data_IF_074499388034
#
_entry.id   IF_074499388034
#
_cell.length_a   1.000
_cell.length_b   1.000
_cell.length_c   1.000
_cell.angle_alpha   90.00
_cell.angle_beta   90.00
_cell.angle_gamma   90.00
#
_symmetry.space_group_name_H-M   'P 1'
#
loop_
_entity.id
_entity.type
_entity.pdbx_description
1 polymer ?
#
# COMPACT_ATOMS: atom_id res chain seq x y z
N UNK A 1 22.78 8.74 23.04
CA UNK A 1 22.03 8.94 24.32
C UNK A 1 20.69 7.87 24.21
N UNK A 2 19.91 6.92 25.34
CA UNK A 2 18.91 6.85 25.32
C UNK A 2 17.62 7.58 25.71
N UNK A 3 16.46 7.89 24.39
CA UNK A 3 15.94 8.93 24.09
C UNK A 3 14.97 8.55 25.28
N UNK A 4 14.25 10.17 25.72
CA UNK A 4 13.81 9.80 26.87
C UNK A 4 12.59 8.77 27.06
N UNK A 5 12.60 7.75 27.99
CA UNK A 5 11.80 7.18 28.16
C UNK A 5 10.38 8.23 28.64
N UNK A 6 8.77 7.36 27.79
CA UNK A 6 7.68 8.55 27.93
C UNK A 6 6.93 8.37 29.38
N UNK A 7 7.64 9.60 29.88
CA UNK A 7 7.30 9.99 31.56
C UNK A 7 6.19 10.20 31.62
N UNK A 8 4.89 9.48 32.47
CA UNK A 8 3.92 9.56 32.86
C UNK A 8 4.27 10.31 34.71
N UNK A 9 4.31 11.80 34.44
CA UNK A 9 4.72 12.65 35.67
C UNK A 9 3.42 12.77 36.65
N UNK A 10 3.73 11.39 37.82
CA UNK A 10 2.56 11.05 38.60
C UNK A 10 3.17 11.19 39.78
N UNK A 11 3.18 12.20 40.99
CA UNK A 11 4.16 12.07 42.22
C UNK A 11 3.34 11.85 43.07
N UNK A 12 3.70 10.87 43.88
CA UNK A 12 2.58 10.02 45.18
C UNK A 12 2.97 8.39 45.25
N UNK A 13 2.84 7.78 46.65
CA UNK A 13 3.54 6.83 47.19
C UNK A 13 2.07 5.85 46.28
N UNK A 14 2.50 4.37 45.73
CA UNK A 14 1.39 3.35 45.90
C UNK A 14 0.55 3.78 46.31
N UNK A 15 0.24 3.60 47.70
CA UNK A 15 -0.79 3.42 48.48
C UNK A 15 -1.55 4.76 48.75
N UNK A 16 -1.19 5.67 48.33
CA UNK A 16 -1.93 7.26 48.51
C UNK A 16 -2.42 7.15 47.23
N UNK A 17 -1.91 6.53 46.03
CA UNK A 17 -2.48 6.67 44.54
C UNK A 17 -3.84 5.56 44.54
N UNK A 18 -3.02 4.16 44.80
CA UNK A 18 -4.34 3.89 45.11
C UNK A 18 -5.99 4.14 45.49
N UNK A 19 -5.47 4.71 47.02
CA UNK A 19 -6.75 5.15 47.73
C UNK A 19 -7.35 6.07 47.43
N UNK A 20 -6.86 7.20 46.28
CA UNK A 20 -7.34 8.12 45.75
C UNK A 20 -8.43 7.99 44.40
N UNK A 21 -7.15 7.25 44.02
CA UNK A 21 -8.19 6.19 42.68
C UNK A 21 -9.38 5.35 42.99
N UNK A 22 -9.09 4.61 43.95
CA UNK A 22 -10.67 4.02 44.69
C UNK A 22 -11.51 4.78 45.00
N UNK A 23 -11.64 5.93 45.99
CA UNK A 23 -12.37 6.88 45.91
C UNK A 23 -13.07 7.11 45.29
N UNK A 24 -12.11 7.44 44.00
CA UNK A 24 -12.82 8.31 42.69
C UNK A 24 -13.70 7.25 42.22
N UNK A 25 -13.48 6.39 41.97
CA UNK A 25 -14.23 5.24 41.50
C UNK A 25 -14.96 5.00 41.90
N UNK A 26 -15.30 4.89 43.62
CA UNK A 26 -16.33 4.64 44.06
C UNK A 26 -17.32 5.76 44.47
N UNK A 27 -16.96 6.89 44.24
CA UNK A 27 -17.68 8.41 43.75
C UNK A 27 -18.42 8.53 42.81
N UNK A 28 -17.80 7.82 41.65
CA UNK A 28 -18.46 7.50 39.60
C UNK A 28 -19.57 6.55 40.26
N UNK A 29 -19.19 5.21 41.32
CA UNK A 29 -19.90 4.24 40.71
C UNK A 29 -21.44 4.53 41.83
N UNK A 30 -21.10 5.48 42.64
CA UNK A 30 -22.22 6.06 43.47
C UNK A 30 -23.24 7.08 42.98
N UNK A 31 -22.91 7.17 41.95
CA UNK A 31 -22.92 8.51 41.26
C UNK A 31 -24.08 7.79 40.24
N UNK A 32 -23.50 6.55 39.97
CA UNK A 32 -24.32 5.92 39.07
C UNK A 32 -25.36 4.73 39.65
N UNK A 33 -26.21 4.57 40.39
CA UNK A 33 -27.18 4.49 41.27
C UNK A 33 -26.38 2.76 42.25
N UNK A 34 -24.83 2.68 42.22
CA UNK A 34 -24.07 1.71 42.84
C UNK A 34 -24.08 1.80 44.37
N UNK A 35 -24.95 2.25 45.20
CA UNK A 35 -24.47 2.44 46.49
C UNK A 35 -23.95 1.16 47.14
N UNK A 36 -23.82 0.19 46.59
CA UNK A 36 -22.64 -0.93 47.43
C UNK A 36 -21.55 -0.83 46.73
N UNK A 37 -20.86 -0.13 46.37
CA UNK A 37 -19.73 0.42 45.99
C UNK A 37 -18.35 0.39 46.95
N UNK A 38 -18.18 -0.15 47.33
CA UNK A 38 -17.24 0.13 48.71
C UNK A 38 -15.27 -0.87 47.93
N UNK A 39 -14.82 -0.36 47.01
CA UNK A 39 -13.46 -0.99 46.20
C UNK A 39 -12.19 0.23 47.20
N UNK A 40 -12.98 1.44 47.96
CA UNK A 40 -11.49 1.94 48.95
C UNK A 40 -11.52 0.84 50.05
N UNK A 41 -12.49 0.52 50.66
CA UNK A 41 -12.36 -0.84 51.88
C UNK A 41 -12.12 -2.20 51.50
N UNK A 42 -12.26 -2.45 50.19
CA UNK A 42 -11.28 -3.64 49.64
C UNK A 42 -10.55 -3.48 49.70
N UNK A 43 -9.79 -2.62 48.77
CA UNK A 43 -8.32 -2.34 48.51
C UNK A 43 -7.62 -1.38 49.57
N UNK A 44 -8.18 -1.17 50.27
CA UNK A 44 -7.20 -1.20 51.61
C UNK A 44 -7.01 -2.05 52.63
N UNK A 45 -7.98 -2.95 52.13
CA UNK A 45 -7.51 -4.53 53.48
C UNK A 45 -6.48 -5.45 52.23
N UNK A 46 -6.76 -5.00 51.47
CA UNK A 46 -5.58 -5.63 50.60
C UNK A 46 -4.77 -5.49 50.58
N UNK A 47 -4.31 -4.52 50.78
CA UNK A 47 -3.24 -3.33 50.59
C UNK A 47 -2.07 -3.72 52.17
N UNK A 48 -2.97 -3.82 53.16
CA UNK A 48 -2.77 -4.44 54.18
C UNK A 48 -2.30 -6.00 54.58
N UNK A 49 -2.79 -6.73 53.36
CA UNK A 49 -2.43 -7.88 53.18
C UNK A 49 -1.22 -8.26 52.21
N UNK A 50 -0.45 -6.55 51.67
CA UNK A 50 0.24 -6.78 50.77
C UNK A 50 0.15 -7.38 49.54
N UNK A 51 -1.17 -7.78 49.51
CA UNK A 51 -1.33 -8.23 48.02
C UNK A 51 -1.78 -7.13 47.00
N UNK A 52 -0.73 -6.96 46.56
CA UNK A 52 -0.88 -5.27 45.48
C UNK A 52 -1.08 -5.91 44.41
N UNK A 53 -0.61 -6.90 43.63
CA UNK A 53 -1.47 -7.75 42.29
C UNK A 53 -3.27 -7.54 42.42
N UNK A 54 -3.44 -7.47 43.63
CA UNK A 54 -5.17 -7.99 43.60
C UNK A 54 -5.95 -7.14 43.77
N UNK A 55 -5.49 -6.16 44.38
CA UNK A 55 -5.93 -4.52 44.46
C UNK A 55 -5.97 -3.77 42.98
N UNK A 56 -4.71 -3.80 41.87
CA UNK A 56 -4.54 -3.98 40.46
C UNK A 56 -5.79 -4.67 40.23
N UNK A 57 -6.06 -5.86 40.08
CA UNK A 57 -7.42 -6.35 39.32
C UNK A 57 -8.60 -6.01 40.01
N UNK A 58 -8.96 -5.27 41.04
CA UNK A 58 -10.07 -4.86 42.04
C UNK A 58 -10.33 -3.32 40.79
N UNK A 59 -9.36 -2.68 41.05
CA UNK A 59 -8.91 -1.11 40.59
C UNK A 59 -9.28 -1.42 38.90
N UNK A 60 -8.72 -2.46 38.38
CA UNK A 60 -8.92 -2.65 36.62
C UNK A 60 -10.26 -2.98 36.58
N UNK A 61 -10.84 -4.23 37.22
CA UNK A 61 -12.45 -4.21 36.88
C UNK A 61 -13.20 -2.77 37.43
N UNK A 62 -12.91 -2.21 38.14
CA UNK A 62 -13.33 -0.88 38.72
C UNK A 62 -13.37 0.22 37.32
N UNK A 63 -12.10 0.42 36.77
CA UNK A 63 -11.70 0.92 35.61
C UNK A 63 -13.43 0.77 34.89
N UNK A 64 -14.28 0.33 34.67
CA UNK A 64 -15.24 0.12 33.59
C UNK A 64 -16.30 1.73 33.99
N UNK A 65 -16.32 1.91 35.08
CA UNK A 65 -16.81 3.20 35.94
C UNK A 65 -16.33 4.27 35.28
N UNK A 66 -14.96 4.60 34.34
CA UNK A 66 -14.06 5.40 33.73
C UNK A 66 -14.85 5.84 32.54
N UNK A 67 -15.84 5.21 31.70
CA UNK A 67 -16.96 4.94 30.32
C UNK A 67 -17.93 6.07 30.69
N UNK A 68 -17.87 6.61 31.93
CA UNK A 68 -18.95 7.43 32.11
C UNK A 68 -18.42 8.89 32.81
N UNK A 69 -17.11 9.00 32.73
CA UNK A 69 -16.77 9.77 33.82
C UNK A 69 -16.49 11.41 33.19
N UNK A 70 -16.17 12.65 33.53
CA UNK A 70 -16.34 13.81 32.69
C UNK A 70 -15.16 13.67 31.80
N UNK A 71 -15.10 13.76 30.23
CA UNK A 71 -14.37 14.61 29.57
C UNK A 71 -12.64 14.65 29.87
N UNK A 72 -12.70 15.74 30.77
CA UNK A 72 -11.98 16.68 31.30
C UNK A 72 -10.55 15.62 32.37
N UNK A 73 -11.39 14.65 32.72
CA UNK A 73 -10.87 13.97 33.59
C UNK A 73 -10.69 12.56 33.54
N UNK A 74 -11.04 12.28 32.40
CA UNK A 74 -10.93 10.54 32.07
C UNK A 74 -9.37 10.49 31.49
N UNK A 75 -8.99 11.20 30.75
CA UNK A 75 -7.08 11.13 30.11
C UNK A 75 -6.39 10.85 31.88
N UNK A 76 -6.67 11.76 32.59
CA UNK A 76 -5.17 11.80 33.93
C UNK A 76 -6.15 10.52 34.65
N UNK A 77 -7.30 10.28 34.40
CA UNK A 77 -7.80 8.72 35.63
C UNK A 77 -7.31 8.09 34.76
N UNK A 78 -6.96 7.83 33.38
CA UNK A 78 -6.84 6.15 33.07
C UNK A 78 -5.25 6.24 33.06
N UNK A 79 -4.53 7.74 33.02
CA UNK A 79 -3.02 7.85 33.16
C UNK A 79 -2.38 7.64 34.40
N UNK A 80 -3.19 7.79 35.24
CA UNK A 80 -3.17 7.13 36.55
C UNK A 80 -3.35 5.46 37.10
N UNK A 81 -3.99 5.17 36.10
CA UNK A 81 -3.95 3.77 36.02
C UNK A 81 -3.25 3.20 35.49
N UNK A 82 -2.90 3.64 34.30
CA UNK A 82 -1.62 3.15 33.69
C UNK A 82 -0.08 2.84 34.57
N UNK A 83 -0.21 4.09 35.46
CA UNK A 83 1.30 4.68 35.99
C UNK A 83 0.90 3.06 37.49
N UNK A 84 -0.21 3.17 37.81
CA UNK A 84 -0.08 2.29 38.59
C UNK A 84 0.22 0.56 38.65
N UNK A 85 -0.70 0.58 37.34
CA UNK A 85 -0.15 -0.70 36.32
C UNK A 85 1.16 -1.13 35.97
N UNK A 86 2.01 0.04 35.73
CA UNK A 86 3.31 -0.21 35.25
C UNK A 86 4.27 -0.19 36.28
N UNK A 87 3.96 -0.13 37.78
CA UNK A 87 4.77 -0.60 38.88
C UNK A 87 4.37 -2.37 39.69
N UNK A 88 3.27 -2.94 38.83
CA UNK A 88 3.52 -3.84 39.08
C UNK A 88 4.53 -4.51 38.08
N UNK A 89 5.11 -6.26 38.82
CA UNK A 89 6.22 -6.66 37.56
C UNK A 89 5.39 -7.62 36.37
N UNK A 90 3.75 -8.11 36.66
CA UNK A 90 2.67 -8.52 35.68
C UNK A 90 2.02 -7.28 35.11
N UNK A 91 2.47 -6.71 34.70
CA UNK A 91 1.88 -5.29 33.82
C UNK A 91 0.98 -6.05 32.49
N UNK A 92 1.86 -7.80 32.24
CA UNK A 92 0.70 -7.87 30.77
C UNK A 92 -0.59 -8.69 31.24
N UNK A 93 -0.75 -9.08 32.44
CA UNK A 93 -2.14 -9.65 32.64
C UNK A 93 -3.61 -8.40 32.55
N UNK A 94 -3.06 -7.07 33.19
CA UNK A 94 -4.18 -5.83 33.27
C UNK A 94 -4.17 -5.23 31.89
N UNK A 95 -3.38 -5.35 31.30
CA UNK A 95 -3.49 -4.78 29.75
C UNK A 95 -4.59 -4.91 29.29
N UNK A 96 -4.57 -6.08 29.10
CA UNK A 96 -5.81 -6.81 28.01
C UNK A 96 -7.19 -6.10 28.61
N UNK A 97 -7.66 -6.45 29.25
CA UNK A 97 -8.71 -5.95 30.36
C UNK A 97 -8.76 -4.15 30.27
N UNK A 98 -8.01 -3.29 30.40
CA UNK A 98 -8.28 -2.15 30.08
C UNK A 98 -8.05 -1.80 28.78
N UNK A 99 -7.58 -2.84 28.04
CA UNK A 99 -7.91 -2.56 26.41
C UNK A 99 -9.70 -2.70 26.13
N UNK A 100 -9.91 -3.81 26.56
CA UNK A 100 -11.33 -4.68 26.46
C UNK A 100 -12.65 -3.24 27.14
N UNK A 101 -11.65 -2.23 28.45
CA UNK A 101 -12.96 -1.65 28.47
C UNK A 101 -12.93 -0.18 27.70
N UNK A 102 -11.49 0.13 27.26
CA UNK A 102 -11.51 1.07 26.27
C UNK A 102 -12.27 0.93 24.72
N UNK A 103 -12.50 -0.18 24.96
CA UNK A 103 -13.45 -0.65 23.51
C UNK A 103 -14.71 -0.52 23.68
N UNK A 104 -15.35 -0.68 24.73
CA UNK A 104 -16.68 -0.21 24.56
C UNK A 104 -16.68 1.44 24.46
N UNK A 105 -18.34 1.49 23.93
CA UNK A 105 -18.32 3.19 24.19
C UNK A 105 -18.43 3.66 25.12
N UNK A 106 -17.80 5.14 25.37
CA UNK A 106 -17.92 5.92 26.42
C UNK A 106 -19.35 7.06 26.26
N UNK A 107 -19.82 6.32 26.99
CA UNK A 107 -21.31 6.89 27.60
C UNK A 107 -20.85 9.02 27.96
N UNK A 108 -20.00 8.83 28.38
CA UNK A 108 -20.12 10.44 28.88
C UNK A 108 -19.86 11.45 27.68
N UNK A 109 -19.31 10.75 26.29
CA UNK A 109 -18.73 12.00 25.17
C UNK A 109 -18.92 10.97 24.26
N UNK A 110 -20.44 10.48 23.49
CA UNK A 110 -20.72 10.07 22.13
C UNK A 110 -20.10 10.93 20.59
N UNK A 111 -19.65 11.92 20.89
CA UNK A 111 -18.78 12.44 19.83
C UNK A 111 -17.38 12.44 19.93
N UNK A 112 -16.64 12.32 21.29
CA UNK A 112 -14.84 13.09 21.32
C UNK A 112 -14.38 11.63 22.03
N UNK A 113 -15.25 10.61 22.66
CA UNK A 113 -14.94 9.31 22.99
C UNK A 113 -14.20 8.59 22.62
N UNK A 114 -14.52 8.48 21.37
CA UNK A 114 -12.94 7.59 20.01
C UNK A 114 -12.21 7.97 20.36
N UNK A 115 -11.70 9.32 20.19
CA UNK A 115 -10.56 10.22 19.75
C UNK A 115 -10.10 9.98 21.61
N UNK A 116 -10.49 10.30 22.69
CA UNK A 116 -10.15 10.05 24.10
C UNK A 116 -9.68 8.43 24.22
N UNK A 117 -10.38 7.55 23.73
CA UNK A 117 -10.17 5.88 24.09
C UNK A 117 -8.66 5.91 23.12
N UNK A 118 -8.38 6.37 22.06
CA UNK A 118 -7.58 6.14 20.95
C UNK A 118 -6.33 6.94 22.04
N UNK A 119 -6.38 8.13 22.65
CA UNK A 119 -4.98 8.99 23.15
C UNK A 119 -4.58 7.78 24.67
N UNK A 120 -5.85 6.97 25.01
CA UNK A 120 -5.22 6.79 25.86
C UNK A 120 -4.63 5.47 25.49
N UNK A 121 -4.76 4.48 24.55
CA UNK A 121 -4.31 2.97 24.17
C UNK A 121 -3.13 3.21 23.60
N UNK A 122 -2.82 4.39 22.72
CA UNK A 122 -1.52 5.25 22.48
C UNK A 122 -0.62 5.11 23.48
N UNK A 123 -0.63 5.95 24.43
CA UNK A 123 -0.19 6.14 25.73
C UNK A 123 0.10 4.66 25.86
N UNK A 124 -0.98 3.78 26.42
CA UNK A 124 -0.56 2.50 26.80
C UNK A 124 0.48 1.82 25.55
N UNK A 125 0.22 1.60 24.35
CA UNK A 125 0.93 0.89 23.52
C UNK A 125 2.70 1.67 23.55
N UNK A 126 3.18 2.95 23.98
CA UNK A 126 4.42 3.96 23.90
C UNK A 126 5.19 3.45 25.26
N UNK A 127 3.89 3.52 26.27
CA UNK A 127 4.86 2.70 27.60
C UNK A 127 4.86 1.62 27.98
N UNK A 128 4.61 0.24 27.26
CA UNK A 128 4.70 -1.07 26.88
C UNK A 128 6.57 -0.87 26.07
N UNK A 129 7.04 -1.58 26.87
CA UNK A 129 8.05 -1.96 26.05
C UNK A 129 7.61 -2.69 24.29
N UNK A 130 9.36 -2.35 23.68
CA UNK A 130 8.85 -2.85 21.95
C UNK A 130 8.62 -3.81 21.46
N UNK A 131 9.16 -4.78 22.08
CA UNK A 131 9.40 -6.07 22.35
C UNK A 131 8.36 -7.02 22.89
N UNK A 132 7.16 -6.55 23.50
CA UNK A 132 6.54 -7.15 24.07
C UNK A 132 5.59 -7.67 23.36
N UNK A 133 5.30 -8.68 23.53
CA UNK A 133 3.64 -9.36 22.76
C UNK A 133 2.63 -8.77 22.89
N UNK A 134 2.42 -7.81 24.64
CA UNK A 134 1.52 -7.45 25.04
C UNK A 134 0.93 -6.07 23.80
N UNK A 135 2.13 -5.32 22.95
CA UNK A 135 1.49 -4.69 22.04
C UNK A 135 0.70 -4.99 20.95
N UNK A 136 0.81 -6.25 20.14
CA UNK A 136 -0.56 -6.63 19.75
C UNK A 136 -1.28 -6.76 19.88
N UNK A 137 -1.95 -7.05 21.06
CA UNK A 137 -3.16 -6.89 21.68
C UNK A 137 -3.32 -5.72 22.24
N UNK A 138 -2.91 -4.75 22.19
CA UNK A 138 -3.02 -3.22 22.19
C UNK A 138 -3.31 -2.62 20.76
N UNK A 139 -2.59 -3.43 19.96
CA UNK A 139 -2.98 -3.08 18.29
C UNK A 139 -4.22 -2.81 18.18
N UNK A 140 -4.79 -4.39 18.37
CA UNK A 140 -6.17 -5.13 18.07
C UNK A 140 -7.20 -4.18 19.01
N UNK A 141 -6.77 -4.03 19.76
CA UNK A 141 -7.77 -2.94 20.89
C UNK A 141 -7.93 -1.39 19.69
N UNK A 142 -7.33 -0.52 19.62
CA UNK A 142 -7.09 0.32 18.96
C UNK A 142 -7.43 0.08 17.68
N UNK A 143 -7.37 -0.50 16.63
CA UNK A 143 -7.88 -0.87 15.24
C UNK A 143 -9.95 -1.44 15.81
N UNK A 144 -10.46 -1.99 16.95
CA UNK A 144 -11.38 -1.73 17.07
C UNK A 144 -12.26 -0.78 17.34
N UNK A 145 -11.56 0.11 17.86
CA UNK A 145 -11.76 1.30 18.61
C UNK A 145 -11.71 2.38 17.24
N UNK A 146 -11.26 2.11 16.21
CA UNK A 146 -10.97 2.95 14.88
C UNK A 146 -11.67 2.51 14.11
N UNK A 147 -12.40 1.20 13.96
CA UNK A 147 -13.54 0.54 13.47
C UNK A 147 -15.07 1.35 13.94
N UNK A 148 -14.94 1.50 14.89
CA UNK A 148 -16.43 2.09 15.61
C UNK A 148 -16.63 3.37 15.32
N UNK A 149 -15.51 4.08 15.09
CA UNK A 149 -15.09 5.35 15.36
C UNK A 149 -15.13 5.88 13.50
N UNK A 150 -14.69 5.40 13.02
CA UNK A 150 -14.58 5.62 11.34
C UNK A 150 -12.89 6.82 11.27
N UNK A 151 -12.52 6.63 12.29
CA UNK A 151 -11.06 7.26 12.21
C UNK A 151 -9.99 6.94 11.62
N UNK A 152 -10.26 6.41 10.42
CA UNK A 152 -9.17 5.85 9.78
C UNK A 152 -7.68 6.54 9.28
N UNK A 153 -7.91 7.98 9.28
CA UNK A 153 -6.59 8.98 8.97
C UNK A 153 -5.62 8.61 10.26
N UNK A 154 -6.02 8.79 11.57
CA UNK A 154 -5.28 8.12 12.29
C UNK A 154 -4.11 6.81 12.29
N UNK A 155 -4.50 6.14 11.58
CA UNK A 155 -4.23 4.67 11.60
C UNK A 155 -3.11 4.69 10.12
N UNK A 156 -3.42 5.55 9.15
CA UNK A 156 -2.45 5.77 7.88
C UNK A 156 -1.17 6.09 7.83
N UNK A 157 -0.74 6.49 8.87
CA UNK A 157 1.05 6.74 9.31
C UNK A 157 1.74 5.40 10.04
N UNK A 158 0.73 4.93 10.80
CA UNK A 158 1.34 3.79 11.51
C UNK A 158 1.37 2.82 10.94
N UNK A 159 0.72 2.11 10.38
CA UNK A 159 0.44 1.07 8.63
C UNK A 159 2.15 1.10 8.40
N UNK A 160 3.09 1.66 8.18
CA UNK A 160 3.67 2.13 7.47
C UNK A 160 4.61 1.47 8.57
N UNK A 161 4.87 1.48 9.75
CA UNK A 161 5.47 1.14 10.62
C UNK A 161 5.34 -0.99 11.24
N UNK A 162 3.91 -0.59 10.94
CA UNK A 162 3.31 -2.33 10.29
C UNK A 162 4.64 -3.54 10.79
N UNK A 163 4.78 -3.14 9.61
CA UNK A 163 5.95 -4.31 9.48
C UNK A 163 7.24 -5.28 10.58
N UNK A 164 7.46 -3.58 10.29
CA UNK A 164 8.82 -3.42 11.51
C UNK A 164 8.30 -4.03 13.16
N UNK A 165 6.63 -3.79 13.06
CA UNK A 165 6.12 -3.82 15.00
C UNK A 165 5.72 -5.86 14.38
N UNK A 166 5.42 -6.03 13.58
CA UNK A 166 5.22 -7.88 13.41
C UNK A 166 7.05 -8.54 13.53
N UNK A 167 7.58 -7.87 12.89
CA UNK A 167 8.85 -8.87 13.15
C UNK A 167 9.67 -7.95 14.30
N UNK A 168 9.69 -7.08 15.21
CA UNK A 168 9.95 -7.11 16.32
C UNK A 168 9.51 -7.87 17.60
N UNK A 169 7.83 -8.24 17.70
CA UNK A 169 7.27 -8.78 17.85
C UNK A 169 7.31 -10.63 18.01
N UNK A 170 8.04 -10.94 17.13
CA UNK A 170 8.06 -12.14 16.49
C UNK A 170 6.48 -13.30 16.73
N UNK A 171 5.72 -12.70 15.66
CA UNK A 171 4.24 -12.85 15.92
C UNK A 171 4.30 -13.64 15.25
N UNK A 172 3.98 -15.03 15.17
CA UNK A 172 3.28 -16.42 14.44
C UNK A 172 2.40 -16.02 13.31
N UNK A 173 2.75 -16.26 12.03
CA UNK A 173 1.77 -15.81 10.80
C UNK A 173 0.58 -16.18 11.21
N UNK A 174 -0.14 -16.98 11.86
CA UNK A 174 -1.03 -16.62 12.32
C UNK A 174 -2.01 -15.44 13.27
N UNK A 175 -1.05 -15.36 13.66
CA UNK A 175 -1.51 -13.82 14.57
C UNK A 175 -1.13 -12.55 13.89
N UNK A 176 0.05 -12.34 13.12
CA UNK A 176 0.16 -11.80 12.01
C UNK A 176 -0.74 -11.49 10.92
N UNK A 177 -1.18 -13.23 10.34
CA UNK A 177 -2.71 -12.47 9.62
C UNK A 177 -4.23 -12.07 10.36
N UNK A 178 -4.57 -12.01 11.60
CA UNK A 178 -5.38 -12.12 12.13
C UNK A 178 -5.30 -10.57 12.23
N UNK A 179 -3.82 -9.90 12.66
CA UNK A 179 -3.92 -8.47 12.35
C UNK A 179 -4.33 -7.82 10.78
N UNK A 180 -3.26 -8.21 9.82
CA UNK A 180 -3.27 -7.77 8.87
C UNK A 180 -5.64 -7.90 8.71
N UNK A 181 -6.12 -8.82 8.76
CA UNK A 181 -7.32 -8.84 8.40
C UNK A 181 -7.70 -7.92 9.04
N UNK A 182 -8.14 -7.89 10.47
CA UNK A 182 -7.92 -6.51 11.52
C UNK A 182 -8.07 -5.35 10.76
N UNK A 183 -7.26 -5.04 9.90
CA UNK A 183 -6.57 -3.65 9.51
C UNK A 183 -7.18 -3.79 8.16
N UNK A 184 -7.55 -5.03 7.13
CA UNK A 184 -8.45 -4.72 6.14
C UNK A 184 -9.79 -4.61 6.22
N UNK A 185 -10.46 -5.03 7.44
CA UNK A 185 -11.85 -4.95 7.74
C UNK A 185 -11.85 -3.08 8.25
N UNK A 186 -11.22 -3.27 8.54
CA UNK A 186 -11.11 -1.42 8.76
C UNK A 186 -11.15 -0.58 8.00
N UNK A 187 -10.34 -0.62 7.26
CA UNK A 187 -10.01 0.00 5.70
C UNK A 187 -11.33 0.06 5.14
N UNK A 188 -11.59 -1.30 4.73
CA UNK A 188 -13.05 -1.33 3.83
C UNK A 188 -14.34 -0.83 4.64
N UNK A 189 -14.19 -0.27 5.86
CA UNK A 189 -15.44 -0.05 7.20
C UNK A 189 -14.74 1.60 6.54
N UNK A 190 -14.51 2.12 6.30
CA UNK A 190 -13.87 3.76 6.31
C UNK A 190 -14.21 3.81 4.57
N UNK A 191 -14.29 2.74 3.73
CA UNK A 191 -14.54 3.12 2.22
C UNK A 191 -12.94 3.07 2.03
N UNK A 192 -12.08 2.81 2.30
CA UNK A 192 -10.60 2.69 1.62
C UNK A 192 -10.20 1.52 1.22
N UNK A 193 -11.14 1.26 -0.23
CA UNK A 193 -11.40 -0.02 -0.69
C UNK A 193 -9.86 -0.63 -1.05
N UNK A 194 -8.80 0.02 -1.49
CA UNK A 194 -7.21 0.16 -2.35
C UNK A 194 -6.12 -0.43 -1.11
N UNK A 195 -6.25 0.07 0.21
CA UNK A 195 -5.81 -0.48 0.89
C UNK A 195 -6.42 -1.91 1.62
N UNK A 196 -7.81 -1.86 1.95
CA UNK A 196 -8.40 -2.96 2.44
C UNK A 196 -7.72 -4.38 1.74
N UNK A 197 -7.74 -4.09 0.06
CA UNK A 197 -7.34 -5.39 -0.85
C UNK A 197 -6.24 -5.61 -0.43
N UNK A 198 -5.11 -4.71 -0.29
CA UNK A 198 -3.75 -4.33 -0.10
C UNK A 198 -3.15 -5.29 1.01
N UNK A 199 -4.10 -5.36 2.36
CA UNK A 199 -3.87 -6.01 3.65
C UNK A 199 -4.92 -7.54 3.02
N UNK A 200 -5.45 -7.07 2.85
CA UNK A 200 -6.35 -8.66 2.68
C UNK A 200 -5.11 -9.72 1.67
N UNK A 201 -4.17 -9.04 0.37
CA UNK A 201 -3.57 -10.09 0.21
C UNK A 201 -2.37 -10.57 1.02
N UNK A 202 -1.57 -9.28 1.51
CA UNK A 202 -0.74 -9.67 2.92
C UNK A 202 -1.34 -10.41 3.88
N UNK A 203 -2.21 -10.56 4.07
CA UNK A 203 -2.76 -12.21 5.05
C UNK A 203 -3.34 -13.26 4.18
N UNK A 204 -3.31 -12.97 3.03
CA UNK A 204 -3.16 -14.51 2.18
C UNK A 204 -2.15 -14.86 2.12
N UNK A 205 -0.84 -14.01 1.61
CA UNK A 205 0.62 -14.08 1.53
C UNK A 205 1.20 -14.94 2.62
N UNK A 206 0.36 -14.90 4.23
CA UNK A 206 0.99 -15.57 5.35
C UNK A 206 0.55 -17.20 5.11
N UNK A 207 -0.29 -17.38 4.87
CA UNK A 207 -0.74 -18.89 4.04
C UNK A 207 0.34 -19.51 3.84
N UNK A 208 0.69 -20.68 4.57
CA UNK A 208 1.89 -22.01 3.83
C UNK A 208 1.22 -22.60 2.99
N UNK A 209 1.86 -22.83 1.95
CA UNK A 209 1.56 -23.67 0.69
C UNK A 209 0.47 -24.90 1.39
N UNK A 210 1.24 -25.47 2.44
CA UNK A 210 0.41 -26.82 2.62
C UNK A 210 -1.17 -26.49 3.23
N UNK A 211 -1.59 -25.32 3.90
CA UNK A 211 -2.50 -24.32 4.09
C UNK A 211 -3.57 -23.85 2.93
N UNK A 212 -3.15 -23.97 1.94
CA UNK A 212 -3.85 -23.11 0.72
C UNK A 212 -5.05 -23.20 0.43
N UNK A 213 -5.38 -25.12 0.71
CA UNK A 213 -6.46 -25.54 0.40
C UNK A 213 -7.77 -25.32 1.94
N UNK A 214 -7.15 -24.34 2.93
CA UNK A 214 -8.23 -24.56 3.79
C UNK A 214 -9.46 -24.11 3.98
N UNK A 215 -10.24 -24.35 4.89
CA UNK A 215 -11.64 -23.72 4.81
C UNK A 215 -11.47 -22.07 4.93
N UNK A 216 -10.52 -21.41 5.86
CA UNK A 216 -10.33 -20.04 6.13
C UNK A 216 -9.55 -19.46 4.90
N UNK A 217 -8.51 -19.93 4.10
CA UNK A 217 -7.82 -19.68 3.32
C UNK A 217 -8.48 -19.82 1.92
N UNK A 218 -9.80 -20.41 1.30
CA UNK A 218 -11.02 -20.23 0.49
C UNK A 218 -11.71 -19.14 0.72
N UNK A 219 -12.22 -19.00 1.77
CA UNK A 219 -13.09 -17.58 1.96
C UNK A 219 -12.57 -16.60 1.89
N UNK A 220 -11.16 -16.32 2.66
CA UNK A 220 -10.23 -14.97 2.27
C UNK A 220 -10.29 -15.10 0.54
N UNK A 221 -10.17 -16.38 0.28
CA UNK A 221 -9.25 -15.56 -1.03
C UNK A 221 -10.54 -15.37 -2.48
N UNK A 222 -11.98 -16.06 -1.70
CA UNK A 222 -12.91 -15.77 -2.46
C UNK A 222 -13.15 -14.13 -2.31
N UNK A 223 -12.92 -13.67 -1.16
CA UNK A 223 -13.37 -12.34 -0.73
C UNK A 223 -12.52 -11.38 -1.69
N UNK A 224 -11.36 -11.91 -1.67
CA UNK A 224 -10.24 -10.83 -2.51
C UNK A 224 -10.16 -10.92 -3.80
N UNK A 225 -10.90 -11.97 -4.31
CA UNK A 225 -11.41 -12.30 -5.98
C UNK A 225 -12.51 -11.42 -6.14
N UNK A 226 -13.74 -11.43 -5.21
CA UNK A 226 -14.72 -10.66 -5.39
C UNK A 226 -14.28 -9.18 -5.13
N UNK A 227 -13.45 -8.70 -3.91
CA UNK A 227 -12.67 -7.22 -3.99
C UNK A 227 -12.52 -7.14 -5.45
N UNK A 228 -11.52 -7.65 -6.45
CA UNK A 228 -10.54 -7.28 -7.59
C UNK A 228 -11.55 -6.99 -8.45
N UNK A 229 -12.53 -7.98 -8.60
CA UNK A 229 -13.39 -7.84 -9.41
C UNK A 229 -14.07 -7.06 -9.72
N UNK A 230 -14.82 -6.80 -8.37
CA UNK A 230 -15.93 -5.45 -8.30
C UNK A 230 -14.97 -3.75 -8.47
N UNK A 231 -13.38 -3.86 -8.14
CA UNK A 231 -13.02 -2.76 -7.58
C UNK A 231 -11.98 -1.89 -9.42
N UNK A 232 -13.35 -1.01 -9.26
CA UNK A 232 -13.01 -0.30 -10.50
C UNK A 232 -11.93 -0.16 -11.41
N UNK A 233 -10.97 0.18 -10.04
CA UNK A 233 -9.59 0.84 -10.97
C UNK A 233 -8.18 -0.66 -10.90
N UNK A 234 -8.93 -1.89 -10.64
CA UNK A 234 -7.99 -2.98 -10.16
C UNK A 234 -7.93 -3.99 -11.76
N UNK A 235 -6.99 -4.00 -12.52
CA UNK A 235 -7.26 -4.09 -13.93
C UNK A 235 -5.67 -5.47 -14.01
N UNK A 236 -5.01 -5.34 -13.26
CA UNK A 236 -3.80 -6.59 -12.84
C UNK A 236 -4.23 -7.80 -12.01
N UNK A 237 -4.38 -8.27 -12.39
CA UNK A 237 -4.49 -9.86 -11.68
C UNK A 237 -3.12 -10.92 -11.65
N UNK A 238 -2.30 -10.25 -11.37
CA UNK A 238 -1.10 -11.40 -11.35
C UNK A 238 -0.82 -11.67 -9.51
N UNK A 239 -1.35 -10.37 -9.25
CA UNK A 239 -1.44 -10.54 -7.45
C UNK A 239 -2.01 -11.62 -6.85
N UNK A 240 -3.22 -12.32 -7.59
CA UNK A 240 -4.11 -13.22 -7.31
C UNK A 240 -3.31 -14.40 -7.72
N UNK A 241 -2.85 -14.37 -9.12
CA UNK A 241 -2.50 -15.99 -9.81
C UNK A 241 -1.43 -16.30 -9.26
N UNK A 242 -0.16 -15.09 -8.28
CA UNK A 242 0.66 -15.70 -7.67
C UNK A 242 0.65 -16.22 -6.52
N UNK A 243 -0.69 -16.18 -5.89
CA UNK A 243 -1.35 -16.90 -4.51
C UNK A 243 -1.69 -18.20 -4.55
N UNK A 244 -0.83 -19.61 -3.77
CA UNK A 244 -1.01 -20.73 -4.05
C UNK A 244 -2.65 -20.81 -3.49
N UNK A 245 -2.96 -20.08 -2.37
CA UNK A 245 -4.49 -20.24 -2.14
C UNK A 245 -5.38 -19.90 -2.94
N UNK A 246 -5.33 -19.34 -4.06
CA UNK A 246 -6.01 -19.18 -5.18
C UNK A 246 -5.63 -19.98 -6.24
N UNK A 247 -4.83 -20.83 -6.30
CA UNK A 247 -4.76 -21.72 -7.53
C UNK A 247 -5.34 -22.74 -6.85
N UNK A 248 -5.38 -23.05 -5.60
CA UNK A 248 -6.13 -24.19 -4.91
C UNK A 248 -8.00 -23.67 -5.34
N UNK A 249 -8.42 -22.75 -5.45
CA UNK A 249 -9.65 -22.59 -5.81
C UNK A 249 -9.93 -23.00 -6.89
N UNK A 250 -9.25 -23.68 -8.44
CA UNK A 250 -9.05 -24.28 -9.53
C UNK A 250 -10.32 -25.63 -8.95
N UNK A 251 -9.57 -26.27 -7.48
CA UNK A 251 -10.57 -27.42 -7.37
C UNK A 251 -11.62 -27.20 -6.10
N UNK A 252 -11.60 -26.58 -5.52
CA UNK A 252 -12.55 -25.71 -5.01
C UNK A 252 -14.11 -25.46 -5.09
N UNK A 253 -13.54 -24.47 -5.96
CA UNK A 253 -14.62 -23.43 -6.71
C UNK A 253 -14.12 -22.93 -8.14
N UNK A 254 -14.50 -23.99 -8.88
CA UNK A 254 -13.90 -24.18 -10.53
C UNK A 254 -14.58 -22.52 -10.99
N UNK A 255 -15.49 -22.44 -10.80
CA UNK A 255 -16.69 -21.45 -11.56
C UNK A 255 -15.67 -19.71 -11.07
N UNK A 256 -15.50 -19.79 -10.02
CA UNK A 256 -14.65 -18.93 -9.83
C UNK A 256 -13.44 -18.86 -10.47
N UNK A 257 -12.48 -19.75 -10.41
CA UNK A 257 -11.24 -19.56 -11.23
C UNK A 257 -11.33 -19.50 -12.49
N UNK A 258 -12.15 -20.07 -13.02
CA UNK A 258 -12.65 -19.78 -14.61
C UNK A 258 -12.57 -18.76 -14.80
N UNK A 259 -13.38 -17.94 -14.35
CA UNK A 259 -13.90 -16.14 -14.41
C UNK A 259 -12.69 -15.55 -14.18
N UNK A 260 -11.58 -15.52 -13.10
CA UNK A 260 -10.12 -15.18 -13.04
C UNK A 260 -9.33 -15.41 -13.55
N UNK A 261 -9.43 -16.43 -14.96
CA UNK A 261 -8.81 -16.91 -16.22
C UNK A 261 -9.20 -15.96 -17.54
N UNK A 262 -10.45 -15.75 -17.43
CA UNK A 262 -11.24 -14.89 -18.44
C UNK A 262 -10.63 -13.72 -18.24
N UNK A 263 -10.59 -13.11 -17.31
CA UNK A 263 -10.22 -11.92 -16.75
C UNK A 263 -8.97 -11.67 -17.36
N UNK A 264 -8.09 -12.38 -17.17
CA UNK A 264 -6.84 -12.69 -16.88
C UNK A 264 -6.09 -12.62 -18.68
N UNK A 265 -6.81 -13.61 -19.19
CA UNK A 265 -5.81 -13.92 -20.44
C UNK A 265 -7.11 -13.72 -22.07
N UNK A 266 -8.36 -13.69 -21.56
CA UNK A 266 -9.20 -14.32 -22.33
C UNK A 266 -9.99 -12.70 -22.99
N UNK A 267 -11.11 -12.90 -23.77
CA UNK A 267 -11.73 -11.63 -24.52
C UNK A 267 -13.36 -11.39 -24.12
N UNK A 268 -13.75 -10.99 -24.39
CA UNK A 268 -15.37 -10.28 -24.10
C UNK A 268 -16.23 -11.56 -24.68
N UNK A 269 -15.96 -12.03 -25.41
CA UNK A 269 -16.42 -13.08 -26.54
C UNK A 269 -17.04 -14.00 -25.39
N UNK A 270 -15.74 -15.02 -24.83
CA UNK A 270 -15.04 -15.74 -23.90
C UNK A 270 -16.30 -15.43 -22.68
N UNK A 271 -16.08 -14.22 -22.39
CA UNK A 271 -16.87 -13.68 -20.93
C UNK A 271 -18.61 -13.84 -21.08
N UNK A 272 -18.98 -13.58 -22.72
CA UNK A 272 -20.54 -13.72 -22.71
C UNK A 272 -20.85 -15.18 -23.21
N UNK A 273 -19.73 -16.18 -23.18
CA UNK A 273 -20.51 -17.29 -23.15
C UNK A 273 -20.04 -17.92 -21.97
N UNK A 274 -19.07 -17.42 -21.22
CA UNK A 274 -19.09 -17.81 -19.41
C UNK A 274 -20.98 -17.71 -19.04
N UNK A 275 -21.10 -15.95 -19.17
CA UNK A 275 -22.61 -15.86 -18.18
C UNK A 275 -23.44 -16.37 -19.46
N UNK A 276 -23.57 -17.35 -20.74
CA UNK A 276 -24.65 -18.28 -20.76
C UNK A 276 -24.66 -19.16 -20.73
N UNK A 277 -23.59 -19.75 -20.29
CA UNK A 277 -23.24 -21.30 -19.40
C UNK A 277 -23.55 -21.37 -17.96
N UNK A 278 -23.21 -20.06 -17.40
CA UNK A 278 -23.87 -19.44 -15.79
C UNK A 278 -25.06 -18.53 -15.52
N UNK A 279 -25.95 -18.81 -16.49
CA UNK A 279 -27.11 -18.34 -16.30
C UNK A 279 -27.44 -17.61 -15.02
N UNK A 280 -27.48 -16.63 -14.69
CA UNK A 280 -27.87 -16.19 -12.48
C UNK A 280 -27.06 -15.93 -11.83
N UNK A 281 -25.76 -16.71 -12.35
CA UNK A 281 -24.51 -17.08 -11.25
C UNK A 281 -23.68 -16.03 -11.03
N UNK A 282 -24.01 -14.56 -11.34
CA UNK A 282 -23.43 -13.33 -11.46
C UNK A 282 -23.85 -13.06 -10.32
N UNK A 283 -25.61 -12.66 -10.23
CA UNK A 283 -26.68 -12.33 -9.34
C UNK A 283 -26.55 -13.10 -8.04
N UNK A 284 -26.33 -14.45 -7.87
CA UNK A 284 -25.99 -15.04 -6.95
C UNK A 284 -25.12 -15.02 -6.01
N UNK A 285 -23.98 -14.74 -6.64
CA UNK A 285 -22.42 -14.29 -6.33
C UNK A 285 -22.45 -12.60 -5.85
N UNK A 286 -22.79 -12.27 -5.52
CA UNK A 286 -22.93 -10.87 -5.29
C UNK A 286 -22.04 -9.98 -6.27
N UNK A 287 -22.16 -10.25 -7.45
CA UNK A 287 -21.26 -9.80 -7.87
C UNK A 287 -21.97 -8.55 -9.09
N UNK A 288 -21.51 -7.80 -9.15
CA UNK A 288 -21.96 -6.82 -10.52
C UNK A 288 -21.64 -6.74 -11.85
N UNK A 289 -22.67 -7.43 -12.64
CA UNK A 289 -22.65 -7.69 -13.82
C UNK A 289 -22.01 -6.89 -15.09
N UNK A 290 -22.87 -5.59 -14.48
CA UNK A 290 -22.70 -4.27 -15.47
C UNK A 290 -21.37 -4.19 -15.38
N UNK A 291 -20.85 -3.58 -14.13
CA UNK A 291 -19.26 -3.53 -13.93
C UNK A 291 -18.17 -4.20 -14.62
N UNK A 292 -18.51 -5.64 -14.17
CA UNK A 292 -17.38 -6.70 -14.91
C UNK A 292 -17.74 -6.63 -16.36
N UNK A 293 -19.15 -6.23 -17.17
CA UNK A 293 -19.07 -6.03 -18.28
C UNK A 293 -18.05 -4.86 -18.77
N UNK A 294 -18.33 -3.60 -18.07
CA UNK A 294 -17.66 -2.53 -18.64
C UNK A 294 -16.03 -3.26 -18.31
N UNK A 295 -15.72 -3.67 -17.55
CA UNK A 295 -14.13 -4.10 -16.73
C UNK A 295 -13.62 -4.88 -17.91
N UNK A 296 -14.49 -5.77 -18.55
CA UNK A 296 -13.88 -6.55 -19.56
C UNK A 296 -13.73 -5.78 -20.91
N UNK A 297 -14.57 -5.21 -21.04
CA UNK A 297 -14.58 -4.54 -22.17
C UNK A 297 -13.34 -3.36 -22.20
N UNK A 298 -12.59 -2.76 -21.23
CA UNK A 298 -11.81 -1.97 -20.83
C UNK A 298 -10.39 -3.08 -21.28
N UNK A 299 -10.10 -3.96 -20.62
CA UNK A 299 -9.34 -4.97 -20.66
C UNK A 299 -9.52 -5.99 -22.49
N UNK A 300 -10.14 -6.05 -22.88
CA UNK A 300 -10.53 -6.45 -24.40
C UNK A 300 -9.53 -5.11 -25.36
N UNK A 301 -9.87 -4.33 -25.01
CA UNK A 301 -9.34 -2.96 -25.81
C UNK A 301 -8.27 -2.80 -25.58
N UNK A 302 -7.32 -3.10 -23.63
CA UNK A 302 -6.23 -3.17 -23.56
C UNK A 302 -4.91 -4.36 -24.47
N UNK A 303 -5.62 -4.98 -24.33
CA UNK A 303 -5.53 -6.58 -25.18
C UNK A 303 -5.37 -6.14 -26.49
N UNK A 304 -6.20 -5.54 -27.32
CA UNK A 304 -6.34 -5.22 -29.01
C UNK A 304 -5.25 -4.33 -28.80
N UNK A 305 -5.40 -3.53 -28.18
CA UNK A 305 -3.67 -2.28 -28.35
C UNK A 305 -2.15 -3.18 -28.14
N UNK A 306 -2.11 -4.08 -26.92
CA UNK A 306 -0.68 -4.37 -26.99
C UNK A 306 -0.50 -5.58 -27.96
N UNK A 307 -1.73 -6.48 -28.84
CA UNK A 307 -1.33 -7.04 -29.68
C UNK A 307 -1.57 -6.49 -31.12
N UNK A 308 -1.62 -4.74 -31.19
CA UNK A 308 -1.49 -4.38 -32.43
C UNK A 308 0.31 -3.75 -32.87
N UNK A 309 0.79 -4.32 -32.31
CA UNK A 309 2.39 -4.04 -31.74
C UNK A 309 3.29 -3.00 -33.03
N UNK A 310 3.02 -3.90 -34.09
CA UNK A 310 4.31 -3.22 -35.30
C UNK A 310 3.09 -1.95 -35.98
N UNK A 311 1.94 -1.90 -36.08
CA UNK A 311 0.85 -1.06 -36.86
C UNK A 311 0.72 -0.10 -35.74
N UNK A 312 0.59 -0.17 -34.80
CA UNK A 312 0.44 0.99 -33.44
C UNK A 312 -0.68 1.85 -33.94
N UNK A 313 -1.52 1.18 -34.89
CA UNK A 313 -3.11 1.71 -35.10
C UNK A 313 -4.19 0.69 -35.19
N UNK A 314 -5.15 1.15 -34.62
CA UNK A 314 -6.74 0.26 -34.36
C UNK A 314 -7.71 1.05 -35.17
N UNK A 315 -8.20 0.61 -36.04
CA UNK A 315 -9.26 0.67 -36.70
C UNK A 315 -10.37 0.72 -35.89
N UNK A 316 -11.89 1.82 -36.16
CA UNK A 316 -12.37 2.35 -35.15
C UNK A 316 -13.60 0.72 -35.25
N UNK A 317 -13.55 0.34 -36.74
CA UNK A 317 -14.55 -1.01 -36.81
C UNK A 317 -13.85 -2.39 -36.25
N UNK A 318 -12.63 -2.50 -36.13
CA UNK A 318 -12.06 -3.35 -35.31
C UNK A 318 -12.58 -3.55 -34.15
N UNK A 319 -12.59 -2.44 -33.27
CA UNK A 319 -12.81 -2.19 -31.79
C UNK A 319 -14.38 -2.44 -31.94
N UNK A 320 -15.36 -1.96 -32.61
CA UNK A 320 -16.76 -1.45 -32.68
C UNK A 320 -16.92 -3.22 -32.70
N UNK A 321 -16.52 -3.88 -33.32
CA UNK A 321 -16.84 -5.49 -33.41
C UNK A 321 -16.17 -6.29 -31.93
N UNK A 322 -15.18 -6.22 -32.01
CA UNK A 322 -14.78 -6.71 -30.33
C UNK A 322 -15.30 -6.31 -29.40
N UNK A 323 -15.79 -5.07 -29.01
CA UNK A 323 -15.94 -4.74 -27.72
C UNK A 323 -17.60 -4.67 -27.81
N UNK A 324 -18.12 -5.12 -28.69
CA UNK A 324 -19.75 -5.40 -29.27
C UNK A 324 -20.50 -4.20 -29.26
N UNK A 325 -19.59 -2.87 -29.34
CA UNK A 325 -20.67 -1.77 -29.57
C UNK A 325 -20.81 -0.83 -30.66
N UNK A 326 -21.90 -0.23 -30.43
CA UNK A 326 -22.04 0.97 -31.57
C UNK A 326 -20.85 1.73 -32.31
N UNK A 327 -20.58 1.82 -33.27
CA UNK A 327 -19.48 2.63 -33.85
C UNK A 327 -19.08 4.13 -32.88
N UNK A 328 -20.32 4.35 -32.87
CA UNK A 328 -20.68 5.64 -32.22
C UNK A 328 -19.75 6.06 -30.83
N UNK A 329 -20.12 4.52 -30.13
CA UNK A 329 -19.83 5.08 -28.77
C UNK A 329 -17.91 4.14 -28.05
N UNK A 330 -17.33 4.14 -29.57
CA UNK A 330 -16.24 3.46 -29.60
C UNK A 330 -15.23 4.73 -29.28
N UNK A 331 -15.74 6.18 -29.37
CA UNK A 331 -15.05 6.94 -28.49
C UNK A 331 -15.02 6.81 -27.41
N UNK A 332 -16.08 7.03 -27.17
CA UNK A 332 -16.04 7.04 -24.90
C UNK A 332 -15.12 6.19 -24.65
N UNK A 333 -15.31 4.70 -25.03
CA UNK A 333 -14.29 3.65 -24.50
C UNK A 333 -12.99 3.88 -24.71
N UNK A 334 -12.26 4.36 -26.00
CA UNK A 334 -10.76 4.91 -25.95
C UNK A 334 -10.73 5.69 -24.73
N UNK A 335 -11.31 7.02 -24.49
CA UNK A 335 -11.25 8.11 -23.76
C UNK A 335 -11.25 7.17 -22.54
N UNK A 336 -12.42 5.91 -21.82
CA UNK A 336 -12.36 5.60 -20.74
C UNK A 336 -10.80 4.63 -20.31
N UNK A 337 -10.67 3.79 -21.28
CA UNK A 337 -9.35 3.06 -21.21
C UNK A 337 -7.89 3.80 -21.02
N UNK A 338 -7.96 4.88 -21.70
CA UNK A 338 -7.09 5.96 -21.28
C UNK A 338 -6.94 6.63 -19.83
N UNK A 339 -8.19 7.15 -19.26
CA UNK A 339 -8.80 7.50 -18.28
C UNK A 339 -8.22 6.37 -16.77
N UNK A 340 -8.29 5.01 -17.70
CA UNK A 340 -8.18 3.91 -16.28
C UNK A 340 -6.65 3.71 -16.70
N UNK A 341 -5.15 4.33 -17.65
CA UNK A 341 -3.72 4.23 -17.23
C UNK A 341 -3.61 2.71 -18.25
N UNK A 342 -4.87 2.09 -19.21
CA UNK A 342 -4.42 0.79 -19.65
C UNK A 342 -3.86 0.77 -20.90
N UNK A 343 -4.15 1.74 -21.64
CA UNK A 343 -3.41 2.69 -22.94
C UNK A 343 -3.29 4.03 -23.41
N UNK A 344 -1.87 4.52 -23.96
CA UNK A 344 -2.15 5.81 -23.64
C UNK A 344 -2.37 5.52 -25.51
N UNK A 345 -2.48 6.89 -26.59
CA UNK A 345 -2.71 7.16 -27.48
C UNK A 345 -3.49 8.35 -28.19
N UNK A 346 -3.58 8.57 -29.17
CA UNK A 346 -4.58 9.55 -29.83
C UNK A 346 -5.24 9.49 -30.73
N UNK A 347 -6.54 9.57 -30.91
CA UNK A 347 -7.90 9.46 -31.25
C UNK A 347 -7.58 10.61 -33.10
N UNK A 348 -7.59 10.01 -33.90
CA UNK A 348 -7.91 10.18 -35.62
C UNK A 348 -9.40 10.13 -35.81
N UNK A 349 -10.16 11.23 -35.36
CA UNK A 349 -11.65 11.13 -35.78
C UNK A 349 -11.62 11.20 -37.59
N UNK A 350 -11.00 11.93 -38.02
CA UNK A 350 -11.33 11.77 -39.57
C UNK A 350 -10.91 10.43 -40.54
N UNK A 351 -10.32 9.89 -39.30
CA UNK A 351 -9.45 8.67 -39.90
C UNK A 351 -10.15 7.44 -39.60
N UNK A 352 -10.88 7.77 -38.67
CA UNK A 352 -11.77 6.70 -38.04
C UNK A 352 -10.49 5.53 -37.63
N UNK A 353 -9.74 6.05 -36.68
CA UNK A 353 -8.62 5.25 -36.26
C UNK A 353 -7.80 5.90 -34.88
N UNK A 354 -7.38 4.98 -33.99
CA UNK A 354 -6.94 4.78 -32.67
C UNK A 354 -5.53 4.99 -32.73
N UNK A 355 -5.00 5.60 -32.69
CA UNK A 355 -2.87 5.68 -32.70
C UNK A 355 -2.50 5.40 -31.42
N UNK A 356 -1.82 4.03 -31.16
CA UNK A 356 -1.23 4.06 -29.52
C UNK A 356 0.15 4.12 -29.48
N UNK A 357 0.25 4.65 -28.16
CA UNK A 357 1.72 5.22 -28.16
C UNK A 357 2.05 4.29 -26.98
N UNK A 358 1.62 3.95 -26.06
CA UNK A 358 2.11 2.84 -24.96
C UNK A 358 0.73 1.35 -24.64
N UNK A 359 0.81 0.65 -24.32
CA UNK A 359 -0.21 -0.26 -23.95
C UNK A 359 0.46 -1.02 -22.71
N UNK A 360 -0.73 -1.18 -22.01
CA UNK A 360 -0.59 -2.42 -20.85
C UNK A 360 -0.54 -3.82 -21.02
N UNK A 361 0.09 -4.58 -20.85
CA UNK A 361 0.21 -6.07 -21.23
C UNK A 361 -0.61 -6.61 -19.71
N UNK A 362 -1.74 -7.51 -19.98
CA UNK A 362 -2.05 -8.10 -19.08
C UNK A 362 -1.52 -9.08 -18.00
N UNK A 363 -0.92 -10.08 -19.19
CA UNK A 363 0.03 -11.03 -18.76
C UNK A 363 1.50 -10.27 -19.67
N UNK A 364 2.38 -10.64 -18.68
CA UNK A 364 3.74 -10.53 -18.61
C UNK A 364 4.26 -11.70 -18.63
N UNK A 365 4.46 -12.40 -19.99
CA UNK A 365 5.06 -13.68 -19.51
C UNK A 365 6.82 -13.81 -20.37
N UNK A 366 7.04 -14.90 -20.55
CA UNK A 366 8.69 -15.09 -21.19
C UNK A 366 8.17 -14.25 -22.98
N UNK A 367 7.35 -14.62 -23.55
CA UNK A 367 7.15 -14.29 -25.07
C UNK A 367 7.37 -12.87 -25.19
N UNK A 368 7.11 -12.00 -24.40
CA UNK A 368 7.00 -10.70 -23.71
C UNK A 368 8.52 -10.34 -23.50
N UNK A 369 8.63 -11.05 -22.57
CA UNK A 369 10.38 -10.56 -22.50
C UNK A 369 11.82 -11.12 -23.54
N UNK A 370 11.38 -11.86 -24.41
CA UNK A 370 11.95 -12.38 -25.25
C UNK A 370 11.72 -11.01 -26.45
N UNK A 371 10.76 -10.49 -26.41
CA UNK A 371 10.45 -9.41 -27.22
C UNK A 371 11.35 -8.24 -26.67
N UNK A 372 11.44 -8.06 -25.26
CA UNK A 372 12.14 -7.01 -24.71
C UNK A 372 13.37 -6.92 -25.28
N UNK A 373 14.08 -8.50 -24.90
CA UNK A 373 15.36 -8.55 -25.29
C UNK A 373 15.87 -8.66 -26.50
N UNK A 374 15.20 -8.67 -27.51
CA UNK A 374 15.32 -8.55 -29.04
C UNK A 374 15.29 -7.10 -29.35
N UNK A 375 14.65 -6.39 -28.85
CA UNK A 375 14.74 -5.16 -29.48
C UNK A 375 15.21 -4.21 -28.47
N UNK A 376 16.09 -4.57 -26.95
CA UNK A 376 17.10 -3.64 -26.17
C UNK A 376 18.51 -3.98 -27.14
N UNK A 377 18.50 -5.18 -27.60
CA UNK A 377 19.70 -5.67 -28.80
C UNK A 377 19.72 -4.99 -29.46
N UNK A 378 18.66 -5.01 -30.45
CA UNK A 378 18.40 -3.87 -31.42
C UNK A 378 18.90 -2.30 -31.21
N UNK A 379 18.47 -1.93 -29.86
CA UNK A 379 19.04 -0.40 -29.58
C UNK A 379 20.64 -0.67 -29.25
N UNK A 380 21.11 -1.70 -28.23
CA UNK A 380 22.39 -1.74 -28.51
C UNK A 380 23.32 -1.80 -29.84
N UNK A 381 22.80 -2.55 -30.52
CA UNK A 381 23.81 -2.73 -31.72
C UNK A 381 23.45 -1.04 -32.62
N UNK A 382 22.38 -0.73 -32.70
CA UNK A 382 22.01 0.61 -32.86
C UNK A 382 22.94 1.84 -32.09
N UNK A 383 22.62 1.85 -31.22
CA UNK A 383 24.14 2.82 -30.38
C UNK A 383 25.43 2.51 -30.68
N UNK A 384 25.67 1.24 -30.92
CA UNK A 384 27.21 0.96 -31.32
C UNK A 384 27.63 1.28 -32.77
N UNK A 385 26.64 1.38 -33.46
CA UNK A 385 26.98 1.35 -34.57
C UNK A 385 26.99 3.04 -34.87
N UNK A 386 25.99 3.83 -34.14
CA UNK A 386 25.93 5.37 -34.10
C UNK A 386 27.47 5.58 -33.61
N UNK A 387 27.96 5.13 -32.61
CA UNK A 387 29.66 5.47 -31.68
C UNK A 387 30.43 4.89 -32.79
N UNK A 388 30.32 3.78 -33.48
CA UNK A 388 31.21 3.54 -34.50
C UNK A 388 31.66 5.07 -35.49
N UNK A 389 30.37 5.26 -36.11
CA UNK A 389 30.57 6.11 -36.95
C UNK A 389 30.37 7.82 -36.21
N UNK A 390 30.53 8.29 -35.53
CA UNK A 390 31.36 9.34 -34.72
C UNK A 390 32.73 9.22 -34.44
N UNK A 391 33.19 7.85 -34.23
CA UNK A 391 34.64 7.87 -33.73
C UNK A 391 35.04 7.74 -35.43
N UNK A 392 34.70 6.96 -36.31
CA UNK A 392 35.14 7.14 -37.90
C UNK A 392 35.17 8.88 -37.77
N UNK A 393 34.27 9.59 -38.04
CA UNK A 393 33.76 10.97 -38.34
C UNK A 393 35.07 11.91 -37.68
N UNK A 394 35.17 11.60 -36.22
CA UNK A 394 36.22 11.94 -35.70
C UNK A 394 37.93 11.79 -35.91
N UNK A 395 38.10 10.58 -36.74
CA UNK A 395 39.16 10.45 -37.19
C UNK A 395 39.52 11.14 -38.70
N UNK A 396 38.31 10.43 -39.71
CA UNK A 396 38.74 11.56 -40.58
C UNK A 396 38.69 13.41 -40.82
N UNK A 397 37.56 13.98 -39.47
CA UNK A 397 38.25 15.24 -39.22
C UNK A 397 39.47 15.26 -39.01
N UNK A 398 40.17 14.46 -38.28
CA UNK A 398 41.66 14.86 -37.98
C UNK A 398 42.47 14.95 -39.70
N UNK A 399 42.08 13.86 -39.91
CA UNK A 399 42.86 13.79 -41.21
C UNK A 399 42.81 14.88 -42.12
N UNK A 400 41.55 15.12 -42.21
CA UNK A 400 41.67 16.12 -43.12
C UNK A 400 41.82 17.51 -42.57
N UNK A 401 41.88 17.70 -40.89
CA UNK A 401 43.11 18.50 -40.53
C UNK A 401 44.31 18.75 -40.41
N UNK A 402 45.10 17.51 -40.50
CA UNK A 402 46.42 16.94 -40.93
C UNK A 402 46.55 17.40 -42.57
N UNK A 403 45.57 17.40 -43.30
CA UNK A 403 46.00 17.19 -44.90
C UNK A 403 45.97 18.54 -45.28
N UNK A 404 45.44 19.48 -44.63
CA UNK A 404 44.67 20.56 -44.70
C UNK A 404 45.97 21.69 -44.03
N UNK A 405 46.59 21.09 -43.17
CA UNK A 405 47.84 21.55 -42.33
C UNK A 405 49.30 21.26 -43.57
N UNK A 406 49.14 20.02 -44.10
CA UNK A 406 50.36 19.51 -45.35
C UNK A 406 50.14 20.48 -46.02
N UNK A 407 49.03 20.25 -46.81
CA UNK A 407 48.64 21.32 -47.87
C UNK A 407 48.99 23.18 -47.78
N UNK A 408 48.39 23.77 -46.67
CA UNK A 408 48.88 24.57 -46.37
C UNK A 408 50.91 24.56 -45.84
N UNK A 409 51.41 24.05 -45.59
CA UNK A 409 52.88 23.86 -45.71
C UNK A 409 53.59 23.80 -46.69
N UNK A 410 52.73 22.89 -47.43
CA UNK A 410 53.24 23.04 -48.62
C UNK A 410 53.42 23.94 -49.26
N UNK A 411 52.26 24.58 -49.51
CA UNK A 411 52.07 25.79 -50.39
C UNK A 411 53.04 26.84 -49.91
N UNK A 412 53.33 27.09 -48.51
CA UNK A 412 54.20 28.05 -47.86
C UNK A 412 55.46 27.71 -48.49
N UNK A 413 55.84 26.57 -48.26
CA UNK A 413 57.09 26.46 -48.92
C UNK A 413 57.25 26.45 -50.50
N UNK A 414 56.19 26.54 -51.26
CA UNK A 414 56.43 27.01 -52.63
C UNK A 414 56.08 27.88 -52.90
N UNK A 415 55.63 29.08 -52.11
CA UNK A 415 55.92 30.79 -52.06
C UNK A 415 56.62 31.15 -51.59
N UNK A 416 57.61 30.41 -50.78
CA UNK A 416 58.81 30.83 -50.25
C UNK A 416 60.13 30.36 -51.13
N UNK A 417 59.84 29.06 -51.80
CA UNK A 417 60.80 29.18 -52.96
C UNK A 417 60.46 29.85 -54.35
N UNK A 418 59.75 29.83 -54.48
CA UNK A 418 59.29 31.57 -56.01
C UNK A 418 59.12 33.04 -55.74
N UNK A 419 58.76 33.38 -54.11
CA UNK A 419 58.91 34.35 -53.80
C UNK A 419 60.39 34.97 -53.37
N UNK A 420 61.75 33.99 -53.94
CA UNK A 420 62.99 34.55 -53.27
C UNK A 420 64.14 35.37 -54.71
N UNK A 421 63.18 36.60 -54.52
CA UNK A 421 63.62 37.60 -55.28
C UNK A 421 63.25 39.35 -55.11
N UNK A 422 63.68 39.14 -54.07
CA UNK A 422 63.29 41.34 -53.29
C UNK A 422 63.66 41.24 -51.86
N UNK A 423 64.20 41.79 -51.14
CA UNK A 423 63.57 42.60 -50.64
C UNK A 423 64.62 42.20 -49.05
N UNK A 424 65.70 43.62 -48.79
CA UNK A 424 66.56 43.75 -47.37
C UNK A 424 65.79 43.62 -46.69
N UNK A 425 66.18 43.16 -45.43
CA UNK A 425 66.36 43.94 -44.24
C UNK A 425 65.38 45.22 -43.42
N UNK A 426 64.38 44.42 -42.38
CA UNK A 426 64.69 45.52 -41.29
C UNK A 426 63.79 44.37 -40.17
N UNK A 427 64.54 44.89 -39.26
CA UNK A 427 64.72 44.55 -37.66
C UNK A 427 63.20 45.09 -36.89
N UNK A 428 63.16 44.64 -36.00
CA UNK A 428 61.88 45.17 -34.58
C UNK A 428 60.68 44.76 -34.96
N UNK A 429 60.02 43.89 -33.45
CA UNK A 429 60.71 44.08 -32.06
C UNK A 429 59.97 43.00 -31.47
N UNK A 430 60.32 42.97 -30.27
CA UNK A 430 59.15 41.66 -29.53
C UNK A 430 58.35 42.40 -28.66
N UNK A 431 57.18 41.79 -28.65
CA UNK A 431 56.39 42.01 -27.55
C UNK A 431 55.36 41.03 -27.42
N UNK A 432 55.22 40.71 -26.22
CA UNK A 432 54.61 39.76 -25.11
C UNK A 432 53.14 39.36 -25.42
N UNK A 433 52.33 38.74 -24.78
CA UNK A 433 51.31 38.47 -24.25
C UNK A 433 49.62 38.14 -25.06
N UNK A 434 49.24 37.36 -24.45
CA UNK A 434 47.67 36.76 -24.55
C UNK A 434 46.95 37.08 -25.10
N UNK A 435 46.08 36.08 -25.49
CA UNK A 435 44.58 35.97 -25.08
C UNK A 435 43.75 34.99 -25.81
N UNK A 436 43.03 34.70 -24.93
CA UNK A 436 41.70 33.28 -25.35
C UNK A 436 41.73 32.17 -26.10
#
# INVERSE_FOLDING_TARGET
>A
MPGAKTTLLIEGTFEELTDEFAQYIDSLKKSQGDESANLQGESADLLKENKKDDVLKKLVVGSQALNQAPEKEFIAAYNLLIHLVNQSPNVSVFIPKMCQNLSTPISSSPQNGGGLALSILSTIFNTTQPDSETRYHVLLAILRVIRATSNFETLRPQLKQLDSWIAAWQTGEENARKLYLAVSDVASDAGEDEQAYTYLLRALRTFPSEQASSPEARELSLRALKSALTHPTHFDFQDLTDLDSIQALRNSDPVYFQLLEIFNSDLLEDFNDFKDEHDGWVEESGLDGAALNRKMRLLTLASMAASAGQTRSLPYEKIANKLQVPSEDVEMWVIDVIRAGLVEGKLSQLNQTFLIHRSTYRVFGENQWREVDSRLNLWRNSLQGVLDVIKQEKLRFLQEKEDEANKADQKADMASRFGGRGGQRKQHRAIDEDMD
#
